data_IF_571615692652
#
_entry.id   IF_571615692652
#
_cell.length_a   1.000
_cell.length_b   1.000
_cell.length_c   1.000
_cell.angle_alpha   90.00
_cell.angle_beta   90.00
_cell.angle_gamma   90.00
#
_symmetry.space_group_name_H-M   'P 1'
#
loop_
_entity.id
_entity.type
_entity.pdbx_description
1 polymer ?
#
# COMPACT_ATOMS: atom_id res chain seq x y z
N UNK A 1 -15.38 -28.07 -12.23
CA UNK A 1 -15.96 -27.57 -11.03
C UNK A 1 -17.09 -27.39 -10.34
N UNK A 2 -18.12 -27.77 -10.66
CA UNK A 2 -19.27 -27.80 -10.26
C UNK A 2 -19.20 -29.41 -8.99
N UNK A 3 -18.16 -30.04 -9.72
CA UNK A 3 -18.38 -31.30 -9.06
C UNK A 3 -17.51 -31.72 -7.54
N UNK A 4 -16.77 -30.48 -6.90
CA UNK A 4 -16.16 -30.64 -5.92
C UNK A 4 -16.58 -29.55 -4.52
N UNK A 5 -16.40 -30.74 -3.43
CA UNK A 5 -17.33 -30.27 -2.15
C UNK A 5 -16.86 -29.11 -1.80
N UNK A 6 -15.70 -28.10 -2.41
CA UNK A 6 -15.27 -26.93 -2.30
C UNK A 6 -14.92 -25.70 -3.25
N UNK A 7 -15.07 -24.33 -3.24
CA UNK A 7 -15.19 -23.84 -4.13
C UNK A 7 -13.81 -23.37 -4.72
N UNK A 8 -13.79 -23.17 -6.24
CA UNK A 8 -12.39 -22.84 -6.15
C UNK A 8 -12.21 -21.79 -7.57
N UNK A 9 -11.31 -20.91 -7.43
CA UNK A 9 -11.47 -19.57 -8.10
C UNK A 9 -10.48 -19.84 -9.81
N UNK A 10 -9.62 -20.77 -9.46
CA UNK A 10 -8.50 -21.10 -10.46
C UNK A 10 -7.64 -22.52 -10.42
N UNK A 11 -6.88 -22.88 -11.55
CA UNK A 11 -6.22 -23.51 -11.73
C UNK A 11 -4.66 -23.66 -11.50
N UNK A 12 -3.87 -24.11 -11.12
CA UNK A 12 -2.30 -23.70 -11.22
C UNK A 12 -1.33 -24.61 -11.83
N UNK A 13 -0.85 -24.37 -12.92
CA UNK A 13 -0.01 -25.46 -13.74
C UNK A 13 1.42 -25.50 -13.61
N UNK A 14 1.90 -26.43 -13.40
CA UNK A 14 3.14 -26.65 -12.71
C UNK A 14 4.03 -27.27 -13.39
N UNK A 15 5.46 -27.02 -13.83
CA UNK A 15 6.75 -28.09 -14.61
C UNK A 15 6.42 -28.99 -13.52
N UNK A 16 5.93 -30.28 -13.94
CA UNK A 16 6.11 -31.56 -13.04
C UNK A 16 8.12 -32.08 -12.87
N UNK A 17 8.66 -31.41 -13.77
CA UNK A 17 10.15 -31.92 -12.96
C UNK A 17 11.32 -30.58 -12.56
N UNK A 18 11.56 -31.84 -11.78
CA UNK A 18 12.27 -30.47 -10.65
C UNK A 18 13.65 -29.91 -10.93
N UNK A 19 14.44 -30.44 -11.78
CA UNK A 19 15.64 -30.02 -12.23
C UNK A 19 14.93 -28.73 -13.06
N UNK A 20 14.26 -29.40 -13.75
CA UNK A 20 13.31 -28.02 -14.86
C UNK A 20 12.91 -26.80 -13.99
N UNK A 21 12.54 -27.01 -12.86
CA UNK A 21 11.96 -25.98 -12.05
C UNK A 21 13.20 -25.19 -11.43
N UNK A 22 14.06 -25.83 -11.23
CA UNK A 22 15.60 -24.98 -10.50
C UNK A 22 16.34 -24.46 -11.69
N UNK A 23 16.02 -24.57 -13.20
CA UNK A 23 16.70 -24.29 -14.03
C UNK A 23 15.77 -22.84 -14.68
N UNK A 24 14.70 -22.74 -14.72
CA UNK A 24 13.57 -21.68 -14.57
C UNK A 24 13.65 -20.39 -13.58
N UNK A 25 14.01 -21.40 -12.59
CA UNK A 25 14.08 -20.44 -11.19
C UNK A 25 12.96 -20.06 -11.18
N UNK A 26 13.28 -18.43 -10.30
CA UNK A 26 11.88 -18.01 -10.09
C UNK A 26 12.17 -15.90 -9.95
N UNK A 27 11.13 -15.36 -10.29
CA UNK A 27 11.32 -14.00 -9.74
C UNK A 27 10.63 -13.32 -9.01
N UNK A 28 11.25 -12.50 -8.30
CA UNK A 28 10.61 -12.08 -7.33
C UNK A 28 9.92 -12.24 -6.12
N UNK A 29 8.84 -12.66 -6.64
CA UNK A 29 7.59 -12.90 -5.37
C UNK A 29 6.75 -14.39 -6.65
N UNK A 30 7.34 -14.54 -7.55
CA UNK A 30 6.45 -15.70 -7.97
C UNK A 30 7.41 -16.83 -8.75
N UNK A 31 7.20 -18.37 -8.97
CA UNK A 31 8.06 -19.40 -10.05
C UNK A 31 7.93 -18.75 -11.44
N UNK A 32 8.65 -19.10 -12.14
CA UNK A 32 9.29 -19.18 -13.27
C UNK A 32 8.59 -20.40 -14.38
N UNK A 33 8.20 -21.28 -13.53
CA UNK A 33 7.90 -22.91 -13.41
C UNK A 33 5.99 -23.16 -13.31
N UNK A 34 5.80 -22.08 -12.86
CA UNK A 34 3.86 -22.36 -12.58
C UNK A 34 3.26 -21.32 -13.36
N UNK A 35 2.41 -21.59 -13.67
CA UNK A 35 0.90 -20.21 -14.34
C UNK A 35 -0.38 -20.84 -13.82
N UNK A 36 -0.73 -19.79 -13.21
CA UNK A 36 -2.48 -19.52 -12.76
C UNK A 36 -3.32 -19.34 -13.60
N UNK A 37 -4.33 -20.39 -14.43
CA UNK A 37 -5.19 -20.26 -14.61
C UNK A 37 -6.57 -20.10 -14.03
N UNK A 38 -6.87 -18.47 -14.35
CA UNK A 38 -8.38 -18.08 -12.82
C UNK A 38 -9.53 -18.16 -14.32
N UNK A 39 -10.73 -19.03 -13.36
CA UNK A 39 -12.06 -19.04 -13.93
C UNK A 39 -12.59 -17.79 -14.31
N UNK A 40 -13.41 -17.79 -15.09
CA UNK A 40 -14.19 -16.40 -15.38
C UNK A 40 -14.87 -16.17 -13.97
N UNK A 41 -14.64 -14.62 -13.77
CA UNK A 41 -14.86 -13.70 -12.79
C UNK A 41 -16.91 -13.64 -13.25
N UNK A 42 -17.25 -13.64 -11.25
CA UNK A 42 -18.56 -13.75 -11.14
C UNK A 42 -18.76 -12.28 -11.53
N UNK A 43 -20.52 -12.39 -11.95
CA UNK A 43 -20.59 -10.95 -12.62
C UNK A 43 -22.18 -10.86 -11.34
N UNK A 44 -22.25 -9.68 -10.81
CA UNK A 44 -23.60 -9.26 -10.75
C UNK A 44 -24.22 -7.59 -11.09
N UNK A 45 -25.39 -7.69 -10.91
CA UNK A 45 -26.18 -6.59 -11.54
C UNK A 45 -26.40 -5.24 -10.12
N UNK A 46 -25.98 -4.44 -9.77
CA UNK A 46 -26.13 -3.70 -9.05
C UNK A 46 -26.34 -2.06 -9.10
N UNK A 47 -26.89 -1.12 -8.09
CA UNK A 47 -26.94 0.28 -8.67
C UNK A 47 -25.69 1.18 -7.39
N UNK A 48 -25.20 2.19 -8.19
CA UNK A 48 -24.85 2.77 -7.71
C UNK A 48 -25.13 3.95 -6.74
N UNK A 49 -24.98 3.91 -4.54
CA UNK A 49 -26.12 5.06 -3.96
C UNK A 49 -25.06 6.40 -4.06
N UNK A 50 -23.84 5.85 -3.83
CA UNK A 50 -22.70 7.06 -4.11
C UNK A 50 -21.70 6.83 -4.60
N UNK A 51 -20.02 8.13 -4.76
CA UNK A 51 -19.11 7.58 -5.16
C UNK A 51 -17.79 8.51 -3.60
N UNK A 52 -17.45 7.96 -3.03
CA UNK A 52 -16.70 8.42 -1.95
C UNK A 52 -14.95 8.33 -2.83
N UNK A 53 -14.32 9.36 -2.18
CA UNK A 53 -12.81 9.45 -2.47
C UNK A 53 -11.91 8.77 -1.41
N UNK A 54 -11.48 7.80 -1.49
CA UNK A 54 -10.04 7.12 -0.55
C UNK A 54 -9.23 8.01 -1.22
N UNK A 55 -8.44 8.32 -0.18
CA UNK A 55 -7.08 8.81 -0.21
C UNK A 55 -5.71 7.84 0.38
N UNK A 56 -4.97 7.35 -0.30
CA UNK A 56 -4.09 6.90 -0.22
C UNK A 56 -2.31 7.49 0.57
N UNK A 57 -2.14 6.47 1.46
CA UNK A 57 -0.51 7.30 1.72
C UNK A 57 0.16 8.12 0.81
N UNK A 58 0.31 7.57 -0.52
CA UNK A 58 1.05 8.34 -1.64
C UNK A 58 -0.26 9.57 -2.15
N UNK A 59 -1.06 10.09 -1.08
CA UNK A 59 -1.92 10.77 -1.54
C UNK A 59 -2.68 10.71 -2.97
N UNK A 60 -2.96 9.60 -3.47
CA UNK A 60 -3.63 9.20 -4.32
C UNK A 60 -4.91 8.83 -4.30
N UNK A 61 -5.80 10.32 -4.78
CA UNK A 61 -7.74 9.65 -5.09
C UNK A 61 -8.17 8.64 -5.82
N UNK A 62 -8.60 7.72 -5.02
CA UNK A 62 -9.38 6.64 -5.24
C UNK A 62 -10.46 6.63 -5.37
N UNK A 63 -11.61 6.37 -6.20
CA UNK A 63 -12.94 6.54 -6.30
C UNK A 63 -13.43 5.04 -6.30
N UNK A 64 -14.22 5.14 -5.19
CA UNK A 64 -15.01 3.57 -4.61
C UNK A 64 -16.63 4.16 -4.89
N UNK A 65 -17.11 3.38 -5.56
CA UNK A 65 -18.52 3.18 -5.75
C UNK A 65 -18.87 2.47 -4.29
N UNK A 66 -19.99 3.38 -3.97
CA UNK A 66 -20.85 2.66 -2.73
C UNK A 66 -22.22 2.26 -3.75
N UNK A 67 -22.58 0.66 -3.62
CA UNK A 67 -23.35 0.25 -4.42
C UNK A 67 -24.56 -0.80 -3.73
N UNK A 68 -25.69 -0.63 -4.41
CA UNK A 68 -26.59 -1.67 -3.19
C UNK A 68 -25.98 -2.95 -3.09
N UNK A 69 -25.98 -3.81 -1.68
CA UNK A 69 -25.53 -4.68 -1.71
C UNK A 69 -26.14 -6.09 -2.32
N UNK A 70 -24.90 -6.85 -2.75
CA UNK A 70 -25.10 -7.33 -3.65
C UNK A 70 -24.33 -8.56 -3.57
N UNK A 71 -24.81 -9.69 -3.94
CA UNK A 71 -23.93 -10.99 -3.49
C UNK A 71 -23.40 -11.74 -5.01
N UNK A 72 -22.12 -11.82 -4.38
CA UNK A 72 -20.73 -12.48 -6.11
C UNK A 72 -20.65 -13.28 -5.89
N UNK A 73 -20.37 -14.15 -6.05
CA UNK A 73 -20.00 -15.56 -6.05
C UNK A 73 -19.53 -16.07 -4.25
N UNK A 74 -20.97 -15.74 -3.38
CA UNK A 74 -20.75 -16.05 -1.68
C UNK A 74 -20.46 -15.16 -1.32
N UNK A 75 -19.78 -13.62 -1.77
CA UNK A 75 -19.80 -12.90 -0.92
C UNK A 75 -20.23 -11.14 -1.09
N UNK A 76 -21.15 -11.00 -0.08
CA UNK A 76 -21.89 -9.74 0.07
C UNK A 76 -21.05 -8.74 -0.66
N UNK A 77 -21.27 -7.86 -1.78
CA UNK A 77 -20.30 -6.57 -1.73
C UNK A 77 -21.39 -5.56 -1.79
N UNK A 78 -20.89 -4.46 -1.34
CA UNK A 78 -21.53 -3.03 -1.02
C UNK A 78 -20.51 -2.18 -1.23
N UNK A 79 -18.93 -1.68 -1.81
CA UNK A 79 -17.87 -1.29 -2.22
C UNK A 79 -17.25 -1.75 -3.89
N UNK A 80 -17.31 -1.02 -4.67
CA UNK A 80 -16.63 -1.37 -5.72
C UNK A 80 -15.88 -0.56 -6.44
N UNK A 81 -14.43 -0.66 -6.69
CA UNK A 81 -13.47 0.23 -7.34
C UNK A 81 -13.62 0.77 -8.45
N UNK A 82 -13.61 2.17 -8.96
CA UNK A 82 -13.93 3.01 -10.14
C UNK A 82 -12.21 3.29 -10.82
N UNK A 83 -11.15 2.80 -9.63
CA UNK A 83 -10.20 2.96 -9.78
C UNK A 83 -9.31 4.03 -9.90
N UNK A 84 -9.60 5.14 -11.25
CA UNK A 84 -9.52 6.75 -11.04
C UNK A 84 -10.52 7.30 -11.52
N UNK A 85 -10.19 8.93 -12.07
CA UNK A 85 -10.68 9.65 -12.59
C UNK A 85 -11.16 9.50 -14.24
N UNK A 86 -10.52 9.04 -14.89
CA UNK A 86 -10.51 8.79 -16.56
C UNK A 86 -10.97 7.79 -17.06
N UNK A 87 -11.15 6.73 -15.83
CA UNK A 87 -12.00 5.26 -15.87
C UNK A 87 -13.79 5.83 -15.72
N UNK A 88 -13.93 6.86 -15.01
CA UNK A 88 -15.28 6.93 -14.55
C UNK A 88 -15.71 7.84 -15.63
N UNK A 89 -14.53 8.70 -16.51
CA UNK A 89 -14.98 9.66 -17.30
C UNK A 89 -15.07 8.40 -18.77
N UNK A 90 -14.26 7.92 -19.02
CA UNK A 90 -14.34 6.37 -19.94
C UNK A 90 -15.46 5.86 -20.21
N UNK A 91 -16.14 5.18 -18.99
CA UNK A 91 -17.11 4.51 -18.61
C UNK A 91 -18.24 5.87 -18.39
N UNK A 92 -18.57 6.29 -18.38
CA UNK A 92 -19.53 7.90 -17.78
C UNK A 92 -20.41 7.21 -16.57
N UNK A 93 -19.57 7.07 -15.84
CA UNK A 93 -20.39 6.59 -14.62
C UNK A 93 -21.24 7.69 -13.87
N UNK A 94 -21.99 7.58 -13.04
CA UNK A 94 -22.45 8.70 -12.39
C UNK A 94 -23.41 7.66 -11.28
N UNK A 95 -23.88 8.44 -10.48
CA UNK A 95 -24.71 8.17 -9.15
C UNK A 95 -25.86 7.35 -9.69
N UNK A 96 -26.69 6.77 -9.06
CA UNK A 96 -27.55 6.53 -9.19
C UNK A 96 -27.95 5.34 -10.57
N UNK A 97 -26.78 4.94 -11.24
CA UNK A 97 -26.44 4.00 -12.28
C UNK A 97 -26.98 2.96 -12.25
N UNK A 98 -27.42 1.80 -12.75
CA UNK A 98 -27.48 0.42 -12.84
C UNK A 98 -25.96 -0.22 -13.25
N UNK A 99 -25.27 -0.42 -12.44
CA UNK A 99 -23.76 -1.12 -13.03
C UNK A 99 -23.57 -2.57 -13.23
N UNK A 100 -22.64 -3.24 -13.69
CA UNK A 100 -21.99 -4.62 -13.89
C UNK A 100 -21.16 -4.53 -13.09
N UNK A 101 -21.17 -5.22 -12.06
CA UNK A 101 -19.85 -5.47 -10.89
C UNK A 101 -19.21 -6.73 -11.06
N UNK A 102 -18.15 -6.81 -10.70
CA UNK A 102 -17.39 -7.97 -11.22
C UNK A 102 -16.49 -8.48 -10.46
N UNK A 103 -15.99 -9.75 -9.62
CA UNK A 103 -15.35 -10.16 -8.55
C UNK A 103 -14.78 -11.25 -9.03
N UNK A 104 -13.24 -11.14 -9.55
CA UNK A 104 -12.56 -12.06 -9.70
C UNK A 104 -12.13 -13.28 -8.66
N UNK A 105 -12.59 -13.91 -8.22
CA UNK A 105 -11.92 -14.32 -6.67
C UNK A 105 -11.58 -13.91 -5.50
N UNK A 106 -10.19 -13.42 -5.09
CA UNK A 106 -10.25 -13.00 -3.88
C UNK A 106 -9.81 -11.21 -4.83
N UNK A 107 -10.22 -11.01 -5.47
CA UNK A 107 -9.78 -9.70 -6.28
C UNK A 107 -10.59 -8.64 -5.60
N UNK A 108 -10.02 -7.44 -5.57
CA UNK A 108 -10.87 -6.07 -5.40
C UNK A 108 -12.50 -6.03 -6.31
N UNK A 109 -13.67 -6.08 -5.66
CA UNK A 109 -14.78 -5.60 -6.78
C UNK A 109 -14.58 -4.56 -7.89
N UNK A 110 -14.78 -4.72 -8.95
CA UNK A 110 -14.86 -3.35 -9.63
C UNK A 110 -16.10 -3.39 -10.34
N UNK A 111 -16.49 -1.66 -11.27
CA UNK A 111 -17.43 -1.63 -11.93
C UNK A 111 -17.26 -2.00 -13.21
N UNK A 112 -17.54 -3.14 -13.72
CA UNK A 112 -17.26 -3.76 -15.29
C UNK A 112 -17.53 -2.32 -16.47
N UNK A 113 -19.20 -2.21 -16.25
CA UNK A 113 -20.04 -1.78 -17.30
C UNK A 113 -21.08 -0.96 -16.29
N UNK A 114 -21.93 -0.15 -17.47
CA UNK A 114 -22.69 0.85 -17.04
C UNK A 114 -24.26 0.34 -18.17
N UNK A 115 -24.89 -0.07 -17.28
CA UNK A 115 -26.27 -0.03 -17.99
C UNK A 115 -27.13 1.31 -18.28
N UNK A 116 -26.49 1.34 -19.58
CA UNK A 116 -27.05 3.13 -20.10
C UNK A 116 -29.38 2.56 -20.58
N UNK A 117 -29.57 1.52 -20.54
CA UNK A 117 -31.14 1.66 -20.93
C UNK A 117 -31.38 2.14 -19.73
N UNK A 118 -31.50 1.61 -18.88
CA UNK A 118 -31.67 1.65 -17.02
C UNK A 118 -31.43 3.42 -16.59
N UNK A 119 -30.41 4.04 -17.10
CA UNK A 119 -29.98 5.57 -16.38
C UNK A 119 -31.31 6.53 -16.67
N UNK A 120 -31.28 6.74 -15.38
CA UNK A 120 -32.22 8.27 -15.53
C UNK A 120 -32.18 9.60 -16.14
N UNK A 121 -33.20 9.60 -16.76
CA UNK A 121 -33.10 11.55 -17.56
C UNK A 121 -32.22 12.22 -16.96
N UNK A 122 -32.42 12.69 -15.86
CA UNK A 122 -31.67 13.84 -14.62
C UNK A 122 -30.49 13.05 -13.81
N UNK A 123 -30.13 12.26 -14.33
CA UNK A 123 -28.55 11.77 -13.34
C UNK A 123 -27.53 12.50 -14.13
N UNK A 124 -27.03 13.12 -13.43
CA UNK A 124 -25.60 14.42 -13.52
C UNK A 124 -24.32 13.49 -13.27
N UNK A 125 -23.50 13.86 -14.44
CA UNK A 125 -22.12 13.43 -14.59
C UNK A 125 -21.42 13.80 -12.92
N UNK A 126 -20.82 12.81 -12.86
CA UNK A 126 -20.15 13.24 -11.51
C UNK A 126 -18.78 13.81 -11.66
N UNK A 127 -18.50 15.00 -10.83
CA UNK A 127 -17.72 15.63 -10.82
C UNK A 127 -16.16 15.44 -9.73
N UNK A 128 -14.99 14.86 -10.44
CA UNK A 128 -13.76 14.47 -9.57
C UNK A 128 -13.27 16.13 -8.74
N UNK A 129 -12.74 15.28 -7.41
CA UNK A 129 -12.80 16.88 -6.68
C UNK A 129 -11.16 17.14 -7.28
N UNK A 130 -11.83 18.94 -7.40
CA UNK A 130 -10.16 19.42 -7.68
C UNK A 130 -9.27 19.93 -6.66
N UNK A 131 -9.77 19.90 -5.44
CA UNK A 131 -9.83 19.74 -3.80
C UNK A 131 -9.23 18.60 -3.08
N UNK A 132 -8.91 18.04 -2.48
CA UNK A 132 -8.65 17.02 -1.40
C UNK A 132 -9.57 17.16 -0.16
N UNK A 133 -10.37 16.35 -0.31
CA UNK A 133 -11.30 16.02 0.51
C UNK A 133 -10.92 16.18 2.08
N UNK A 134 -10.10 15.69 2.11
CA UNK A 134 -9.57 15.99 3.72
C UNK A 134 -8.82 16.82 3.97
N UNK A 135 -8.14 17.72 3.36
CA UNK A 135 -7.26 18.97 3.91
C UNK A 135 -7.49 19.58 2.67
N UNK A 136 -7.87 19.82 1.72
CA UNK A 136 -8.52 21.17 0.76
C UNK A 136 -7.55 21.26 -0.09
N UNK A 137 -6.03 20.42 0.40
CA UNK A 137 -5.26 21.12 -0.79
C UNK A 137 -5.38 20.75 -2.26
N UNK A 138 -4.72 21.55 -3.23
CA UNK A 138 -5.56 21.54 -4.64
C UNK A 138 -4.58 19.54 -5.42
N UNK A 139 -5.80 19.01 -5.65
CA UNK A 139 -5.27 17.98 -6.56
C UNK A 139 -4.66 18.14 -7.81
N UNK A 140 -3.81 17.41 -8.14
CA UNK A 140 -2.86 17.31 -9.45
C UNK A 140 -2.88 16.11 -10.23
N UNK A 141 -2.78 16.06 -11.55
CA UNK A 141 -2.05 14.66 -11.77
C UNK A 141 -0.74 15.18 -12.35
N UNK A 142 -0.01 14.03 -12.03
CA UNK A 142 1.79 14.34 -12.24
C UNK A 142 1.76 13.73 -13.41
N UNK A 143 2.82 14.66 -14.41
CA UNK A 143 3.35 14.91 -15.67
C UNK A 143 4.41 13.69 -15.54
N UNK A 144 4.84 12.19 -16.27
CA UNK A 144 5.31 11.91 -16.66
C UNK A 144 6.64 11.75 -17.36
N UNK A 145 7.97 12.45 -16.99
CA UNK A 145 8.95 12.82 -18.09
C UNK A 145 8.84 11.94 -19.19
N UNK A 146 9.29 10.89 -18.47
CA UNK A 146 9.77 9.54 -19.40
C UNK A 146 8.42 9.21 -20.64
N UNK A 147 7.23 9.20 -20.34
CA UNK A 147 5.98 8.25 -21.30
C UNK A 147 5.15 9.57 -22.03
N UNK A 148 5.67 11.03 -21.20
CA UNK A 148 5.14 12.24 -22.07
C UNK A 148 3.62 12.38 -21.85
N UNK A 149 2.80 11.84 -20.77
CA UNK A 149 1.75 11.62 -20.47
C UNK A 149 1.49 11.89 -18.61
N UNK A 150 0.10 12.63 -18.54
CA UNK A 150 0.31 12.92 -17.10
C UNK A 150 -0.53 11.01 -16.74
N UNK A 151 -0.36 11.31 -15.28
CA UNK A 151 -0.36 10.22 -14.34
C UNK A 151 -1.80 9.61 -14.85
N UNK A 152 -2.58 8.76 -15.01
CA UNK A 152 -4.14 8.51 -14.90
C UNK A 152 -4.93 8.90 -13.18
N UNK A 153 -3.87 9.12 -12.28
CA UNK A 153 -3.81 9.09 -10.74
C UNK A 153 -4.15 10.73 -10.30
N UNK A 154 -4.86 10.79 -9.47
CA UNK A 154 -5.10 12.47 -9.38
C UNK A 154 -4.70 12.22 -7.80
N UNK A 155 -3.67 13.36 -7.19
CA UNK A 155 -3.16 12.88 -6.24
C UNK A 155 -3.36 14.54 -5.24
N UNK A 156 -3.71 14.49 -4.16
CA UNK A 156 -3.56 15.55 -3.22
C UNK A 156 -1.89 16.36 -3.24
N UNK A 157 -1.72 17.47 -3.33
CA UNK A 157 -0.49 18.08 -3.45
C UNK A 157 -0.04 18.39 -2.42
N UNK A 158 -0.91 18.15 -0.91
CA UNK A 158 -0.11 18.02 0.36
C UNK A 158 1.33 17.41 0.64
N UNK A 159 2.25 17.80 0.98
CA UNK A 159 3.46 17.29 1.47
C UNK A 159 3.77 17.03 2.73
N UNK A 160 4.64 15.64 3.49
CA UNK A 160 4.81 14.99 4.14
C UNK A 160 3.66 14.59 5.14
N UNK A 161 3.68 14.80 6.44
CA UNK A 161 1.90 14.48 7.12
C UNK A 161 1.15 15.69 7.45
N UNK A 162 1.15 16.27 6.54
CA UNK A 162 -0.11 18.16 6.10
C UNK A 162 -1.19 17.68 6.42
N UNK A 163 -1.64 16.19 5.77
CA UNK A 163 -2.92 15.74 4.82
C UNK A 163 -3.13 14.62 6.01
N UNK A 164 -4.04 15.01 7.02
CA UNK A 164 -4.73 13.82 8.01
C UNK A 164 -5.06 12.64 7.47
N UNK A 165 -5.55 12.41 6.03
CA UNK A 165 -5.73 11.03 5.68
C UNK A 165 -4.43 10.29 5.24
N UNK A 166 -3.52 11.20 4.31
CA UNK A 166 -2.28 10.60 4.13
C UNK A 166 -1.62 10.32 5.46
N UNK A 167 -1.42 11.00 6.11
CA UNK A 167 -0.60 10.63 7.58
C UNK A 167 -1.00 9.41 8.12
N UNK A 168 -2.50 9.41 7.94
CA UNK A 168 -2.84 7.77 8.56
C UNK A 168 -2.35 6.51 8.10
N UNK A 169 -2.58 6.61 6.74
CA UNK A 169 -2.54 5.55 5.68
C UNK A 169 -0.82 5.44 5.71
N UNK A 170 -0.03 6.21 5.76
CA UNK A 170 1.33 6.01 5.83
C UNK A 170 1.90 5.21 7.38
N UNK A 171 1.08 5.58 8.91
CA UNK A 171 1.05 4.96 9.97
C UNK A 171 0.56 3.78 9.68
N UNK A 172 -0.55 3.78 9.17
CA UNK A 172 -1.28 2.31 8.90
C UNK A 172 -0.06 1.17 7.72
N UNK A 173 0.84 1.31 6.79
CA UNK A 173 2.04 1.20 6.04
C UNK A 173 2.82 0.62 7.09
N UNK A 174 3.18 1.75 7.99
CA UNK A 174 4.71 1.74 8.99
C UNK A 174 4.44 0.62 9.91
N UNK A 175 3.26 0.06 9.99
CA UNK A 175 2.81 -0.46 11.45
C UNK A 175 2.62 -1.99 10.68
N UNK A 176 2.62 -2.77 9.29
CA UNK A 176 2.06 -3.17 8.56
C UNK A 176 2.68 -4.84 8.45
N UNK A 177 2.38 -5.77 8.26
CA UNK A 177 3.22 -6.95 8.77
C UNK A 177 4.42 -7.25 7.59
N UNK A 178 4.73 -6.55 6.68
CA UNK A 178 5.98 -6.07 5.71
C UNK A 178 6.40 -5.63 6.09
N UNK A 179 6.06 -4.40 7.16
CA UNK A 179 6.82 -3.24 8.04
C UNK A 179 7.51 -3.52 9.06
N UNK A 180 6.77 -2.66 10.55
CA UNK A 180 7.17 -3.28 11.34
C UNK A 180 6.61 -4.60 12.24
N UNK A 181 5.25 -4.63 11.46
CA UNK A 181 4.73 -5.60 11.76
C UNK A 181 4.54 -6.02 13.27
N UNK A 182 3.75 -4.66 13.70
CA UNK A 182 3.75 -4.59 15.06
C UNK A 182 2.01 -4.91 15.45
N UNK A 183 2.29 -6.12 16.51
CA UNK A 183 0.61 -6.70 17.02
C UNK A 183 -0.17 -5.90 17.60
N UNK A 184 -1.47 -5.65 17.74
CA UNK A 184 -2.39 -4.39 18.46
C UNK A 184 -2.22 -3.12 18.07
N UNK A 185 -1.51 -2.61 16.69
CA UNK A 185 -1.67 -1.82 16.24
C UNK A 185 -2.81 -1.88 15.31
N UNK A 186 -3.92 -2.49 15.07
CA UNK A 186 -4.16 -2.66 13.63
C UNK A 186 -4.85 -1.54 13.59
N UNK A 187 -5.85 -1.37 12.04
CA UNK A 187 -6.07 -0.03 11.07
C UNK A 187 -6.96 0.82 11.61
N UNK A 188 -7.99 -0.17 12.62
CA UNK A 188 -8.84 0.85 13.37
C UNK A 188 -8.28 1.39 14.85
N UNK A 189 -7.17 1.06 15.43
CA UNK A 189 -6.65 1.66 16.34
C UNK A 189 -5.45 2.66 16.08
N UNK A 190 -5.13 2.78 14.85
CA UNK A 190 -3.99 3.55 14.37
C UNK A 190 -4.89 5.07 14.36
N UNK A 191 -6.18 4.54 13.55
CA UNK A 191 -7.26 5.39 13.67
C UNK A 191 -7.32 6.40 14.85
N UNK A 192 -7.97 5.62 15.61
CA UNK A 192 -8.41 5.90 17.20
C UNK A 192 -7.51 6.70 17.53
N UNK A 193 -6.15 6.22 17.71
CA UNK A 193 -4.76 7.31 18.35
C UNK A 193 -4.36 8.25 17.55
N UNK A 194 -4.57 8.31 16.19
CA UNK A 194 -4.44 9.46 15.26
C UNK A 194 -5.37 10.53 15.76
N UNK A 195 -6.39 10.28 16.04
CA UNK A 195 -7.85 11.05 16.29
C UNK A 195 -7.61 11.72 17.70
N UNK A 196 -6.85 10.88 18.49
CA UNK A 196 -6.77 11.18 20.23
C UNK A 196 -4.88 12.24 20.22
N UNK A 197 -4.58 12.13 19.01
CA UNK A 197 -3.33 12.51 18.99
C UNK A 197 -2.32 11.87 19.72
N UNK A 198 -2.43 10.43 19.76
CA UNK A 198 -1.43 9.92 20.29
C UNK A 198 -0.52 9.28 19.81
N UNK A 199 -0.46 9.51 18.55
CA UNK A 199 0.57 9.24 17.01
C UNK A 199 0.12 10.23 15.98
N UNK A 200 1.15 10.66 16.10
CA UNK A 200 1.13 11.54 14.87
C UNK A 200 2.01 11.59 13.40
N UNK A 201 3.09 10.86 14.06
CA UNK A 201 4.24 10.85 13.53
C UNK A 201 5.04 9.39 13.38
N UNK A 202 5.75 8.68 13.11
CA UNK A 202 5.79 7.27 13.18
C UNK A 202 6.64 7.14 14.85
N UNK A 203 7.66 7.68 15.08
CA UNK A 203 8.37 8.13 16.22
C UNK A 203 7.46 7.48 17.34
N UNK A 204 6.55 8.70 17.43
CA UNK A 204 5.48 8.91 18.61
C UNK A 204 5.21 7.31 19.08
N UNK A 205 4.75 5.83 17.69
CA UNK A 205 4.73 5.00 18.39
C UNK A 205 5.63 4.24 19.36
N UNK A 206 6.41 4.47 19.29
CA UNK A 206 7.65 4.12 20.35
C UNK A 206 7.83 4.98 21.20
N UNK A 207 7.06 6.24 21.69
CA UNK A 207 6.90 7.34 22.88
C UNK A 207 5.73 7.14 23.64
N UNK A 208 4.64 5.98 22.81
CA UNK A 208 3.07 5.89 23.65
C UNK A 208 2.85 5.99 25.02
N UNK A 209 1.85 6.60 25.65
CA UNK A 209 1.88 7.08 26.67
C UNK A 209 0.46 6.05 27.40
N UNK A 210 0.96 4.66 27.71
CA UNK A 210 0.42 3.46 28.30
C UNK A 210 -0.66 3.52 29.42
N UNK A 211 -0.24 4.64 30.70
CA UNK A 211 -1.07 5.10 30.88
C UNK A 211 -2.51 5.45 30.67
N UNK A 212 -2.28 6.45 29.30
CA UNK A 212 -3.50 7.03 28.89
C UNK A 212 -4.25 6.07 28.41
N UNK A 213 -3.43 5.39 27.44
CA UNK A 213 -4.69 4.21 26.98
C UNK A 213 -5.12 3.33 27.42
N UNK A 214 -4.58 3.23 29.15
CA UNK A 214 -5.38 1.79 29.81
C UNK A 214 -6.61 2.55 30.07
N UNK A 215 -6.56 4.07 29.85
CA UNK A 215 -8.09 4.69 30.29
C UNK A 215 -9.20 4.61 29.54
N UNK A 216 -8.60 4.35 27.68
CA UNK A 216 -9.56 4.33 27.21
C UNK A 216 -10.41 2.95 26.72
N UNK A 217 -11.73 3.76 26.35
CA UNK A 217 -12.82 2.41 26.41
C UNK A 217 -12.25 0.88 25.34
N UNK A 218 -12.08 -0.11 25.71
CA UNK A 218 -12.33 -1.44 25.23
C UNK A 218 -10.55 -1.24 25.21
N UNK A 219 -9.53 -0.75 26.15
CA UNK A 219 -8.67 -1.21 26.80
C UNK A 219 -8.59 -1.57 28.20
N UNK A 220 -7.57 -2.55 28.28
CA UNK A 220 -7.58 -2.95 29.86
C UNK A 220 -5.85 -3.50 30.31
N UNK A 221 -5.57 -3.33 31.34
CA UNK A 221 -3.97 -3.30 31.41
C UNK A 221 -3.35 -4.65 30.60
N UNK A 222 -4.04 -5.75 30.57
CA UNK A 222 -3.33 -6.62 29.54
C UNK A 222 -3.13 -6.37 27.96
N UNK A 223 -4.10 -5.96 27.34
CA UNK A 223 -4.18 -5.35 26.30
C UNK A 223 -3.18 -4.19 25.94
N UNK A 224 -2.58 -3.53 26.89
CA UNK A 224 -1.66 -2.28 26.84
C UNK A 224 -1.07 -2.91 27.22
N UNK A 225 -0.05 -4.01 27.59
CA UNK A 225 0.61 -4.62 28.38
C UNK A 225 1.28 -5.54 26.82
N UNK A 226 0.48 -6.17 26.39
CA UNK A 226 0.91 -6.78 24.80
C UNK A 226 1.39 -5.88 24.31
N UNK A 227 0.72 -4.34 23.78
CA UNK A 227 0.94 -3.57 22.96
C UNK A 227 2.31 -3.20 23.14
N UNK A 228 2.78 -2.94 24.37
CA UNK A 228 3.95 -2.37 24.90
C UNK A 228 5.23 -3.00 24.46
N UNK A 229 4.81 -4.92 25.02
CA UNK A 229 5.63 -5.86 24.53
C UNK A 229 5.98 -5.45 22.95
N UNK A 230 4.93 -5.71 22.28
CA UNK A 230 5.27 -6.12 20.79
C UNK A 230 5.68 -4.68 19.89
N UNK A 231 5.45 -3.43 20.59
CA UNK A 231 6.28 -2.36 20.13
C UNK A 231 7.49 -2.63 20.63
N UNK A 232 8.02 -2.65 22.24
CA UNK A 232 9.50 -2.98 22.05
C UNK A 232 10.04 -4.08 21.36
N UNK A 233 9.91 -5.31 21.35
CA UNK A 233 10.45 -6.44 20.16
C UNK A 233 10.39 -5.45 19.08
N UNK A 234 10.01 -4.71 18.07
CA UNK A 234 9.94 -4.18 17.14
C UNK A 234 10.88 -2.84 16.85
N UNK A 235 11.14 -2.68 18.23
CA UNK A 235 12.68 -1.86 18.16
C UNK A 235 14.02 -2.61 17.75
N UNK A 236 14.10 -3.48 17.58
CA UNK A 236 15.10 -3.99 16.37
C UNK A 236 14.58 -4.15 15.16
N UNK A 237 15.06 -3.85 14.19
CA UNK A 237 14.61 -4.37 12.80
C UNK A 237 15.76 -4.02 11.30
N UNK A 238 15.46 -5.08 10.39
CA UNK A 238 16.44 -4.50 9.79
C UNK A 238 16.33 -3.48 8.90
N UNK A 239 17.37 -2.93 7.95
CA UNK A 239 17.88 -1.74 7.36
C UNK A 239 16.23 -2.12 5.76
N UNK A 240 16.47 -3.12 5.49
CA UNK A 240 15.49 -3.47 4.21
C UNK A 240 13.87 -3.08 4.84
N UNK A 241 13.77 -3.68 5.48
CA UNK A 241 12.60 -3.43 6.50
C UNK A 241 12.18 -2.50 6.75
N UNK A 242 12.86 -1.24 7.37
CA UNK A 242 13.29 0.14 7.62
C UNK A 242 12.99 1.13 6.46
N UNK A 243 13.34 0.44 5.66
CA UNK A 243 13.68 1.42 4.32
C UNK A 243 12.08 1.50 3.94
N UNK A 244 11.64 0.15 3.76
CA UNK A 244 9.94 0.07 3.12
C UNK A 244 9.48 0.65 4.19
N UNK A 245 9.36 0.43 5.36
CA UNK A 245 8.34 0.84 6.30
C UNK A 245 8.29 2.27 5.98
N UNK A 246 9.14 3.31 5.58
CA UNK A 246 9.32 4.56 5.54
C UNK A 246 8.23 5.19 4.29
N UNK A 247 7.57 4.04 3.14
CA UNK A 247 6.70 4.57 2.53
C UNK A 247 7.16 4.96 1.67
N UNK A 248 8.21 5.48 0.88
CA UNK A 248 8.87 5.92 -0.22
C UNK A 248 7.98 5.70 -1.30
N UNK A 249 7.57 6.59 -2.63
CA UNK A 249 6.86 5.96 -3.27
C UNK A 249 7.35 5.33 -4.07
N UNK A 250 7.23 4.22 -4.86
CA UNK A 250 7.80 3.01 -5.91
C UNK A 250 8.72 2.55 -4.92
N UNK A 251 9.13 2.48 -4.26
CA UNK A 251 10.26 1.87 -3.10
C UNK A 251 9.17 0.40 -2.77
N UNK A 252 9.26 -0.33 -3.32
CA UNK A 252 8.00 -1.40 -2.78
C UNK A 252 9.77 -2.29 -1.63
N UNK A 253 8.89 -3.54 -1.07
CA UNK A 253 9.67 -4.49 -0.78
C UNK A 253 11.15 -5.00 -1.40
N UNK A 254 10.96 -5.24 -2.63
CA UNK A 254 12.11 -5.66 -3.41
C UNK A 254 13.36 -4.67 -3.29
N UNK A 255 12.56 -3.45 -3.89
CA UNK A 255 13.37 -2.39 -4.05
C UNK A 255 13.96 -1.78 -2.76
N UNK A 256 13.45 -2.09 -1.53
CA UNK A 256 13.95 -1.95 -0.42
C UNK A 256 15.39 -2.95 0.08
N UNK A 257 15.53 -3.82 -0.46
CA UNK A 257 15.76 -4.90 -0.37
C UNK A 257 17.49 -4.56 -1.44
N UNK A 258 17.25 -4.21 -2.39
CA UNK A 258 18.20 -4.14 -2.98
C UNK A 258 18.87 -2.54 -2.42
N UNK A 259 18.17 -1.80 -2.10
CA UNK A 259 18.74 -0.71 -1.85
C UNK A 259 19.65 -0.55 -0.37
N UNK A 260 18.99 -1.51 0.67
CA UNK A 260 19.37 -2.07 2.15
C UNK A 260 21.14 -2.73 1.15
N UNK A 261 20.99 -3.34 0.64
CA UNK A 261 22.26 -3.99 0.29
C UNK A 261 23.42 -3.11 -0.65
N UNK A 262 22.88 -2.11 -1.04
CA UNK A 262 23.77 -0.92 -1.73
C UNK A 262 24.21 -0.13 -0.60
N UNK A 263 23.01 -0.06 0.60
CA UNK A 263 23.74 1.68 1.63
C UNK A 263 24.61 0.70 2.88
N UNK A 264 24.08 -0.91 2.92
CA UNK A 264 24.86 -1.67 3.76
C UNK A 264 24.22 -1.03 5.28
N UNK A 265 24.15 0.08 5.69
CA UNK A 265 24.06 0.60 6.65
C UNK A 265 22.89 1.55 6.76
N UNK A 266 21.94 1.98 8.26
CA UNK A 266 21.46 2.71 8.22
C UNK A 266 22.46 4.62 8.16
N UNK A 267 23.32 4.74 8.16
CA UNK A 267 24.46 5.31 8.87
C UNK A 267 24.23 6.20 7.04
N UNK A 268 24.38 5.18 6.50
CA UNK A 268 24.95 5.23 4.90
C UNK A 268 23.71 5.88 4.31
N UNK A 269 22.62 5.13 3.89
CA UNK A 269 21.08 5.52 3.68
C UNK A 269 20.64 7.05 4.35
N UNK A 270 21.18 7.60 5.53
CA UNK A 270 20.72 8.51 6.14
C UNK A 270 21.22 9.75 5.57
N UNK A 271 22.96 9.33 5.53
CA UNK A 271 23.93 10.59 4.92
C UNK A 271 23.48 10.75 3.47
N UNK A 272 22.99 10.25 2.01
CA UNK A 272 22.68 10.21 1.27
C UNK A 272 22.13 11.74 0.77
N UNK A 273 21.42 12.30 1.37
CA UNK A 273 21.08 14.02 0.81
C UNK A 273 22.36 14.70 0.93
N UNK A 274 23.13 14.53 1.87
CA UNK A 274 24.69 14.98 2.03
C UNK A 274 26.05 15.07 0.98
N UNK A 275 25.65 13.74 0.35
CA UNK A 275 25.95 13.05 -0.66
C UNK A 275 25.90 13.39 -2.05
N UNK A 276 24.65 14.14 -2.11
CA UNK A 276 23.87 14.25 -3.45
C UNK A 276 24.23 13.77 -4.65
N UNK A 277 24.89 12.11 -4.28
CA UNK A 277 25.10 11.19 -5.47
C UNK A 277 23.98 10.70 -6.03
N UNK A 278 23.16 11.03 -5.99
CA UNK A 278 21.61 9.59 -6.50
C UNK A 278 21.51 9.10 -7.17
N UNK A 279 22.65 9.44 -8.75
CA UNK A 279 22.63 8.92 -9.65
C UNK A 279 23.31 7.60 -9.40
N UNK A 280 24.57 7.17 -8.76
CA UNK A 280 24.93 6.07 -8.12
C UNK A 280 23.71 4.76 -8.04
N UNK A 281 22.58 5.31 -7.60
CA UNK A 281 21.26 4.01 -7.18
C UNK A 281 20.47 4.19 -8.36
N UNK A 282 21.35 4.37 -9.96
CA UNK A 282 20.58 3.86 -11.16
C UNK A 282 21.69 2.89 -11.46
N UNK A 283 22.96 2.77 -11.02
CA UNK A 283 23.62 1.15 -11.21
C UNK A 283 23.15 0.38 -10.59
N UNK A 284 22.59 0.25 -9.82
CA UNK A 284 21.41 -0.94 -9.11
C UNK A 284 20.72 -1.22 -10.26
N UNK A 285 20.57 -2.50 -10.18
CA UNK A 285 19.84 -3.50 -10.97
C UNK A 285 18.33 -3.30 -10.68
N UNK A 286 17.33 -2.80 -11.14
CA UNK A 286 16.12 -3.06 -10.68
C UNK A 286 15.71 -1.57 -10.24
N UNK A 287 16.67 -0.60 -10.38
CA UNK A 287 16.55 1.25 -9.88
C UNK A 287 16.32 1.84 -10.60
N UNK A 288 15.14 2.34 -11.03
CA UNK A 288 15.27 3.29 -12.36
C UNK A 288 15.01 4.72 -11.99
N UNK A 289 14.98 5.64 -13.08
CA UNK A 289 14.96 7.01 -13.12
C UNK A 289 13.65 7.51 -11.85
N UNK A 290 12.39 6.69 -11.63
CA UNK A 290 10.88 6.76 -10.96
C UNK A 290 11.36 6.48 -9.63
N UNK A 291 12.31 5.54 -9.04
CA UNK A 291 12.81 5.48 -8.01
C UNK A 291 13.44 6.12 -7.57
N UNK A 292 14.77 6.58 -8.39
CA UNK A 292 15.79 7.54 -8.08
C UNK A 292 15.20 8.86 -7.96
N UNK A 293 14.28 9.49 -8.70
CA UNK A 293 12.83 10.49 -8.41
C UNK A 293 12.10 11.09 -7.17
N UNK A 294 11.73 9.41 -6.42
CA UNK A 294 10.59 8.85 -5.64
C UNK A 294 12.18 9.40 -4.35
N UNK A 295 12.89 9.13 -4.11
CA UNK A 295 14.24 9.19 -3.21
C UNK A 295 14.52 10.48 -2.81
N UNK A 296 14.55 10.79 -3.95
CA UNK A 296 15.02 12.48 -4.15
C UNK A 296 13.90 13.52 -3.55
N UNK A 297 12.83 12.94 -3.79
CA UNK A 297 11.94 13.84 -3.41
C UNK A 297 11.45 13.51 -2.08
N UNK A 298 11.67 12.54 -1.42
CA UNK A 298 11.56 12.21 -0.10
C UNK A 298 12.37 12.71 0.78
N UNK A 299 13.71 12.74 0.32
CA UNK A 299 14.58 13.85 1.40
C UNK A 299 14.81 15.24 0.77
N UNK A 300 14.18 15.71 0.05
CA UNK A 300 13.64 16.76 -0.13
C UNK A 300 12.53 17.58 1.10
N UNK A 301 11.91 16.67 1.61
CA UNK A 301 10.52 16.94 2.81
C UNK A 301 11.73 17.23 4.23
N UNK A 302 11.55 18.25 4.78
CA UNK A 302 12.34 18.60 5.88
C UNK A 302 11.30 17.54 7.02
N UNK A 303 9.93 17.67 7.04
CA UNK A 303 9.68 16.58 7.88
C UNK A 303 9.97 15.35 7.85
N UNK A 304 10.23 14.28 6.52
CA UNK A 304 10.56 13.36 6.29
C UNK A 304 12.18 13.19 7.27
N UNK A 305 12.72 13.44 6.93
CA UNK A 305 14.40 14.06 7.34
C UNK A 305 14.12 13.77 8.95
N UNK A 306 12.98 14.68 9.71
CA UNK A 306 13.00 14.75 11.16
C UNK A 306 12.47 13.39 11.09
N UNK A 307 11.57 13.03 10.95
CA UNK A 307 11.02 11.83 11.34
C UNK A 307 12.07 10.49 10.95
N UNK A 308 12.64 10.25 9.68
CA UNK A 308 14.46 9.35 9.63
C UNK A 308 14.96 9.71 11.07
N UNK A 309 15.56 10.76 11.35
CA UNK A 309 16.36 11.64 12.16
C UNK A 309 15.87 10.78 13.85
N UNK A 310 14.69 10.96 14.26
CA UNK A 310 13.42 10.55 15.22
C UNK A 310 14.01 9.51 15.70
N UNK A 311 13.76 8.52 14.11
CA UNK A 311 13.44 6.93 14.19
C UNK A 311 15.03 6.52 14.83
N UNK A 312 15.93 7.19 13.80
CA UNK A 312 17.60 7.25 13.77
C UNK A 312 17.80 6.69 15.67
N UNK A 313 17.55 7.42 15.93
CA UNK A 313 18.00 7.66 17.49
C UNK A 313 17.10 6.41 18.68
N UNK A 314 15.90 5.95 18.33
CA UNK A 314 14.60 5.54 19.03
C UNK A 314 15.30 3.81 18.69
N UNK A 315 15.81 3.30 17.70
CA UNK A 315 15.51 2.26 16.71
C UNK A 315 16.85 1.84 16.43
N UNK A 316 17.06 0.55 16.50
CA UNK A 316 18.40 -0.40 16.81
C UNK A 316 18.46 -0.81 15.39
N UNK A 317 18.38 -0.09 13.89
CA UNK A 317 18.64 -0.56 12.98
C UNK A 317 19.56 -1.47 12.17
N UNK A 318 19.42 -2.86 12.28
CA UNK A 318 20.72 -3.97 11.56
C UNK A 318 21.43 -3.68 10.16
N UNK A 319 22.26 -3.83 9.88
CA UNK A 319 23.17 -3.32 9.05
C UNK A 319 22.53 -4.87 7.55
N UNK A 320 22.58 -4.34 6.68
CA UNK A 320 22.25 -5.45 5.75
C UNK A 320 23.37 -6.78 5.89
N UNK A 321 22.97 -8.01 6.29
CA UNK A 321 23.98 -9.21 6.03
C UNK A 321 24.14 -9.25 4.59
N UNK A 322 25.32 -9.64 4.66
CA UNK A 322 25.65 -10.65 3.10
C UNK A 322 24.78 -11.98 3.55
N UNK A 323 24.08 -12.08 2.66
CA UNK A 323 23.69 -13.76 2.90
C UNK A 323 25.24 -14.73 2.98
N UNK A 324 25.54 -15.20 3.94
CA UNK A 324 26.73 -16.57 4.04
C UNK A 324 26.20 -17.38 3.19
N UNK A 325 26.58 -17.67 2.11
CA UNK A 325 26.00 -19.08 1.60
C UNK A 325 26.37 -19.99 2.20
N UNK A 326 25.93 -20.23 3.38
CA UNK A 326 26.40 -21.41 4.60
C UNK A 326 25.40 -22.47 4.56
N UNK A 327 24.83 -22.90 3.14
CA UNK A 327 23.94 -23.83 2.86
C UNK A 327 24.85 -24.74 3.21
N UNK A 328 24.30 -25.79 4.27
CA UNK A 328 24.33 -27.02 4.88
C UNK A 328 24.11 -28.13 3.71
N UNK A 329 24.22 -28.03 2.12
CA UNK A 329 24.04 -28.52 1.13
C UNK A 329 25.34 -28.48 0.42
N UNK A 330 26.17 -27.80 0.54
CA UNK A 330 27.58 -27.77 -0.64
C UNK A 330 28.42 -28.97 -0.13
N UNK A 331 27.81 -29.83 0.31
CA UNK A 331 28.61 -31.08 0.24
C UNK A 331 27.99 -32.41 0.14
N UNK A 332 26.93 -32.63 -0.67
CA UNK A 332 26.30 -33.80 -1.37
C UNK A 332 26.03 -33.66 -2.81
#
# INVERSE_FOLDING_TARGET
RSNLDFDIDGIVYKVNDFTLQKRLGNVANAPRWAVAHKFSSNKATSQIIDIEIQIGRTGALTPVAKIKPVNIGGVLVSNATLHNEDEIIRKDIRIGDTVIVERAGDVIPHILSVDLKKRSKKSLKFIFPKNCPSCGSRTIKEFNKVTKKNDAVRRCSSEGYKCEKISIEKLKHFVSKEAFNIDGLGKKIVEGFWKLKLIQFPQDIFKLDYNKIEKLEGWGRLSVENLNYSINQKKNISLERFIFALGIRHIGLENAKLLSKHFKSFVNFQSLPMKKNYDDLLNIDGIGETQVSSIKNFFKNETNIEVLNELGKILVIKNATAKKNSGLLNNK
#
